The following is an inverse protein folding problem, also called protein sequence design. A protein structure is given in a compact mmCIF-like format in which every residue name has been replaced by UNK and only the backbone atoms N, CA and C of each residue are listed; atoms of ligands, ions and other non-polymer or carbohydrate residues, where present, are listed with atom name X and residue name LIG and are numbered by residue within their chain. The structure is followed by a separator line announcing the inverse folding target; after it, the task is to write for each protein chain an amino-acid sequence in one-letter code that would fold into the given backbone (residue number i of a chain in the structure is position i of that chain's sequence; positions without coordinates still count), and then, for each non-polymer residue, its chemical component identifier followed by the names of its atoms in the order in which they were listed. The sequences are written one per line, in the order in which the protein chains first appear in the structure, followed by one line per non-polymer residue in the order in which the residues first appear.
data_IF_573611090158
#
_entry.id   IF_573611090158
#
_cell.length_a   1.000
_cell.length_b   1.000
_cell.length_c   1.000
_cell.angle_alpha   90.00
_cell.angle_beta   90.00
_cell.angle_gamma   90.00
#
_symmetry.space_group_name_H-M   'P 1'
#
loop_
_entity.id
_entity.type
_entity.pdbx_description
1 polymer ?
#
# COMPACT_ATOMS: atom_id res chain seq x y z
N UNK A 1 22.01 -1.75 -14.77
CA UNK A 1 21.20 -0.70 -14.94
C UNK A 1 21.23 0.35 -15.87
N UNK A 2 19.85 0.53 -16.61
CA UNK A 2 19.92 1.71 -17.29
C UNK A 2 20.22 3.19 -16.80
N UNK A 3 20.21 4.22 -17.72
CA UNK A 3 19.74 5.09 -17.26
C UNK A 3 18.34 5.70 -16.76
N UNK A 4 17.35 5.02 -17.74
CA UNK A 4 16.13 4.91 -17.81
C UNK A 4 15.73 3.94 -16.14
N UNK A 5 16.34 3.52 -16.13
CA UNK A 5 15.79 2.38 -14.63
C UNK A 5 16.19 3.43 -13.28
N UNK A 6 17.68 3.67 -13.19
CA UNK A 6 17.54 4.87 -12.87
C UNK A 6 16.69 5.79 -12.37
N UNK A 7 16.41 6.80 -13.26
CA UNK A 7 15.55 7.85 -13.22
C UNK A 7 14.08 7.45 -12.72
N UNK A 8 13.57 5.88 -13.23
CA UNK A 8 11.88 5.67 -12.49
C UNK A 8 12.69 5.45 -11.10
N UNK A 9 13.57 4.62 -10.97
CA UNK A 9 13.76 4.50 -9.50
C UNK A 9 13.87 5.37 -8.43
N UNK A 10 14.47 6.87 -9.17
CA UNK A 10 15.01 8.29 -8.43
C UNK A 10 12.96 8.65 -8.60
N UNK A 11 12.58 8.36 -9.04
CA UNK A 11 11.20 9.25 -9.14
C UNK A 11 10.20 8.27 -8.18
N UNK A 12 10.43 6.76 -8.12
CA UNK A 12 9.59 6.06 -7.36
C UNK A 12 9.53 6.64 -5.97
N UNK A 13 10.79 6.90 -5.63
CA UNK A 13 11.48 7.30 -4.43
C UNK A 13 11.09 8.89 -3.91
N UNK A 14 11.10 9.53 -4.85
CA UNK A 14 10.59 10.54 -4.80
C UNK A 14 8.83 10.59 -4.49
N UNK A 15 7.86 9.53 -5.48
CA UNK A 15 6.77 9.61 -4.68
C UNK A 15 6.18 8.39 -3.52
N UNK A 16 6.95 8.44 -3.28
CA UNK A 16 6.83 7.51 -1.72
C UNK A 16 7.01 8.20 -0.49
N UNK A 17 7.94 9.26 -1.22
CA UNK A 17 7.96 10.34 0.42
C UNK A 17 7.25 11.53 0.39
N UNK A 18 6.39 11.42 -0.54
CA UNK A 18 5.39 12.50 -1.00
C UNK A 18 3.98 12.12 -0.94
N UNK A 19 2.74 12.43 -0.50
CA UNK A 19 1.41 12.74 -1.38
C UNK A 19 1.10 13.89 -1.89
N UNK A 20 0.11 13.76 -3.06
CA UNK A 20 -0.27 15.38 -3.45
C UNK A 20 -2.03 15.12 -3.68
N UNK A 21 -2.43 16.20 -3.37
CA UNK A 21 -3.42 16.56 -3.88
C UNK A 21 -4.01 17.42 -5.20
N UNK A 22 -4.87 17.04 -5.76
CA UNK A 22 -5.11 17.59 -6.78
C UNK A 22 -3.70 18.43 -7.90
N UNK A 23 -2.61 17.89 -7.96
CA UNK A 23 -1.34 18.31 -9.01
C UNK A 23 -1.72 17.93 -9.84
N UNK A 24 -1.58 18.87 -10.63
CA UNK A 24 -0.96 18.59 -11.77
C UNK A 24 -0.02 17.74 -12.52
N UNK A 25 0.42 16.90 -13.33
CA UNK A 25 1.43 16.02 -13.71
C UNK A 25 3.07 17.35 -13.89
N UNK A 26 2.99 18.26 -14.29
CA UNK A 26 3.88 19.42 -14.48
C UNK A 26 4.54 19.95 -13.00
N UNK A 27 3.76 19.84 -12.01
CA UNK A 27 4.32 20.75 -10.87
C UNK A 27 4.86 19.30 -9.91
N UNK A 28 4.10 17.74 -10.15
CA UNK A 28 4.65 16.63 -9.49
C UNK A 28 6.25 16.92 -9.85
N UNK A 29 6.50 16.88 -11.46
CA UNK A 29 7.38 17.20 -12.33
C UNK A 29 8.68 18.32 -11.57
N UNK A 30 7.81 19.34 -11.42
CA UNK A 30 9.21 20.43 -10.60
C UNK A 30 9.17 20.25 -9.46
N UNK A 31 8.42 19.52 -8.71
CA UNK A 31 8.79 19.11 -7.02
C UNK A 31 10.33 17.91 -7.59
N UNK A 32 9.96 17.18 -8.51
CA UNK A 32 10.75 16.31 -8.15
C UNK A 32 11.96 16.49 -8.52
N UNK A 33 12.35 17.81 -9.42
CA UNK A 33 13.78 18.45 -9.98
C UNK A 33 14.39 19.44 -9.36
N UNK A 34 13.80 19.91 -7.87
CA UNK A 34 14.01 20.85 -7.29
C UNK A 34 14.92 20.93 -6.81
N UNK A 35 14.90 19.81 -6.45
CA UNK A 35 16.51 19.71 -5.62
C UNK A 35 17.48 18.77 -6.77
N UNK A 36 17.23 18.06 -7.72
CA UNK A 36 17.79 17.50 -9.12
C UNK A 36 17.95 17.96 -10.65
N UNK A 37 18.67 19.64 -10.45
CA UNK A 37 18.25 20.35 -11.72
C UNK A 37 18.66 19.68 -12.63
N UNK A 38 20.12 18.84 -12.35
CA UNK A 38 20.53 18.03 -13.52
C UNK A 38 19.97 16.95 -14.38
N UNK A 39 18.56 16.82 -13.97
CA UNK A 39 17.54 16.30 -14.92
C UNK A 39 16.39 16.92 -15.24
N UNK A 40 16.64 18.09 -15.07
CA UNK A 40 15.36 18.93 -16.27
C UNK A 40 16.21 18.67 -17.68
N UNK A 41 15.65 18.02 -18.29
CA UNK A 41 15.65 17.63 -19.60
C UNK A 41 14.35 17.48 -20.16
N UNK A 42 14.06 17.60 -21.63
CA UNK A 42 12.58 17.26 -21.92
C UNK A 42 12.59 15.69 -22.68
N UNK A 43 13.52 15.35 -22.92
CA UNK A 43 13.79 14.29 -22.64
C UNK A 43 13.45 13.11 -21.25
N UNK A 44 14.04 13.40 -20.29
CA UNK A 44 13.58 12.99 -19.11
C UNK A 44 12.44 12.95 -18.32
N UNK A 45 11.83 14.49 -18.83
CA UNK A 45 10.31 14.97 -18.23
C UNK A 45 9.92 13.25 -19.16
N UNK A 46 9.63 13.57 -20.39
CA UNK A 46 8.55 12.58 -21.96
C UNK A 46 8.28 11.15 -21.07
N UNK A 47 10.12 10.88 -20.60
CA UNK A 47 10.63 9.24 -20.46
C UNK A 47 9.53 9.49 -18.94
N UNK A 48 9.67 10.44 -17.95
CA UNK A 48 8.66 9.67 -16.74
C UNK A 48 7.70 9.78 -16.74
N UNK A 49 7.08 10.82 -18.00
CA UNK A 49 5.79 11.18 -17.64
C UNK A 49 5.02 9.90 -18.72
N UNK A 50 5.63 9.35 -19.69
CA UNK A 50 5.27 7.67 -20.19
C UNK A 50 5.05 7.08 -19.31
N UNK A 51 6.07 6.83 -18.50
CA UNK A 51 6.19 6.08 -17.39
C UNK A 51 5.60 6.28 -16.08
N UNK A 52 4.63 7.48 -15.72
CA UNK A 52 3.71 7.83 -15.30
C UNK A 52 2.12 7.13 -15.68
N UNK A 53 2.30 7.56 -16.71
CA UNK A 53 0.60 6.91 -17.39
C UNK A 53 0.70 5.60 -17.57
N UNK A 54 2.06 5.06 -18.31
CA UNK A 54 1.30 3.58 -18.28
C UNK A 54 1.21 2.83 -17.19
N UNK A 55 2.47 3.00 -15.70
CA UNK A 55 2.49 2.04 -15.11
C UNK A 55 1.78 2.81 -13.23
N UNK A 56 1.59 4.11 -13.46
CA UNK A 56 1.24 4.38 -12.33
C UNK A 56 0.07 5.00 -11.85
N UNK A 57 -0.20 5.94 -12.86
CA UNK A 57 -1.71 6.55 -12.89
C UNK A 57 -2.97 5.86 -12.91
N UNK A 58 -3.21 4.69 -13.58
CA UNK A 58 -4.31 3.93 -13.04
C UNK A 58 -4.38 3.19 -11.75
N UNK A 59 -3.34 3.11 -10.97
CA UNK A 59 -2.96 2.21 -10.14
C UNK A 59 -3.15 2.63 -8.81
N UNK A 60 -2.19 4.19 -8.87
CA UNK A 60 -1.79 4.69 -7.58
C UNK A 60 -2.28 6.31 -7.38
N UNK A 61 -3.15 6.90 -8.64
CA UNK A 61 -3.74 7.71 -8.53
C UNK A 61 -5.51 8.00 -8.64
N UNK A 62 -6.01 8.66 -8.23
CA UNK A 62 -7.18 9.50 -8.18
C UNK A 62 -7.08 10.57 -9.17
N UNK A 63 -7.54 10.17 -10.60
CA UNK A 63 -7.69 11.28 -11.52
C UNK A 63 -8.69 12.47 -11.54
N UNK A 64 -8.61 13.24 -11.55
CA UNK A 64 -9.82 14.42 -11.54
C UNK A 64 -9.81 14.71 -13.07
N UNK A 65 -10.73 14.66 -13.78
CA UNK A 65 -11.21 14.69 -14.93
C UNK A 65 -12.15 16.00 -15.52
N UNK A 66 -12.38 16.68 -14.37
CA UNK A 66 -13.73 17.55 -15.04
C UNK A 66 -13.25 19.02 -15.50
N UNK A 67 -11.54 18.82 -15.86
CA UNK A 67 -10.81 20.23 -15.95
C UNK A 67 -9.47 19.73 -16.35
N UNK A 68 -8.90 19.99 -17.85
CA UNK A 68 -7.55 20.04 -17.97
C UNK A 68 -6.87 21.65 -17.87
N UNK A 69 -6.02 20.85 -17.31
CA UNK A 69 -4.95 20.03 -17.42
C UNK A 69 -5.83 19.40 -16.20
N UNK A 70 -5.51 17.49 -16.21
CA UNK A 70 -6.07 16.71 -15.40
C UNK A 70 -5.08 17.05 -14.30
N UNK A 71 -5.84 16.34 -12.95
CA UNK A 71 -5.05 16.80 -11.71
C UNK A 71 -5.24 15.10 -11.02
N UNK A 72 -4.15 15.37 -10.17
CA UNK A 72 -3.79 13.53 -9.31
C UNK A 72 -3.76 13.69 -8.19
N UNK A 73 -4.63 12.62 -7.68
CA UNK A 73 -4.57 12.71 -5.81
C UNK A 73 -3.91 11.38 -6.04
N UNK A 74 -3.17 11.24 -4.88
CA UNK A 74 -1.74 10.45 -3.98
C UNK A 74 -2.92 8.99 -4.03
N UNK A 75 -3.72 7.68 -3.95
CA UNK A 75 -4.09 6.78 -4.20
C UNK A 75 -3.22 5.48 -3.24
N UNK A 76 -2.09 5.23 -3.61
CA UNK A 76 -1.39 5.01 -2.88
C UNK A 76 -0.69 4.62 -1.32
N UNK A 77 -0.35 3.50 -1.17
CA UNK A 77 0.59 3.96 0.39
C UNK A 77 2.14 3.40 -0.22
N UNK A 78 2.80 4.29 0.48
CA UNK A 78 4.76 4.20 0.43
C UNK A 78 5.22 2.54 0.07
N UNK A 79 4.16 1.88 0.91
CA UNK A 79 4.69 -0.18 0.18
C UNK A 79 4.29 -0.68 -1.07
N UNK A 80 3.21 0.09 -1.75
CA UNK A 80 2.35 -0.11 -2.69
C UNK A 80 3.51 -0.25 -3.96
N UNK A 81 4.33 1.36 -4.30
CA UNK A 81 5.88 1.47 -4.28
C UNK A 81 7.15 1.19 -4.54
N UNK A 82 6.87 0.39 -3.41
CA UNK A 82 7.86 -0.20 -3.34
C UNK A 82 9.21 -0.90 -4.08
N UNK A 83 8.09 -2.01 -4.31
CA UNK A 83 8.15 -2.56 -5.17
C UNK A 83 9.27 -2.69 -6.58
N UNK A 84 8.86 -1.45 -7.38
CA UNK A 84 9.59 -0.82 -8.32
C UNK A 84 10.85 -0.72 -7.81
N UNK A 85 11.55 -0.21 -6.74
CA UNK A 85 13.07 -0.26 -6.05
C UNK A 85 13.10 -1.66 -6.20
N UNK A 86 12.87 -2.78 -6.31
CA UNK A 86 13.21 -3.94 -6.06
C UNK A 86 14.13 -4.46 -7.67
N UNK A 87 14.81 -5.62 -7.62
CA UNK A 87 15.08 -6.47 -8.49
C UNK A 87 13.64 -7.28 -8.96
N UNK A 88 13.54 -7.26 -10.66
CA UNK A 88 12.36 -7.94 -10.90
C UNK A 88 12.10 -9.49 -11.15
N UNK A 89 12.97 -10.21 -10.57
CA UNK A 89 12.95 -11.28 -9.72
C UNK A 89 11.96 -11.45 -8.31
N UNK A 90 12.33 -10.33 -7.40
CA UNK A 90 12.01 -10.27 -6.13
C UNK A 90 10.53 -9.24 -6.52
N UNK A 91 10.09 -8.88 -7.54
CA UNK A 91 8.76 -7.96 -7.30
C UNK A 91 7.06 -8.93 -6.96
N UNK A 92 7.60 -10.13 -7.74
CA UNK A 92 6.03 -11.16 -7.61
C UNK A 92 6.28 -11.77 -6.32
N UNK A 93 7.54 -11.81 -5.60
CA UNK A 93 7.66 -12.50 -4.22
C UNK A 93 6.69 -11.31 -3.39
N UNK A 94 7.14 -10.16 -3.18
CA UNK A 94 6.79 -8.89 -2.83
C UNK A 94 5.68 -8.52 -2.72
N UNK A 95 5.03 -8.78 -4.16
CA UNK A 95 3.79 -8.47 -4.47
C UNK A 95 2.76 -9.36 -3.73
N UNK A 96 2.77 -10.89 -3.84
CA UNK A 96 2.09 -12.20 -3.60
C UNK A 96 2.14 -11.92 -2.05
N UNK A 97 3.31 -11.51 -1.21
CA UNK A 97 3.74 -11.50 0.55
C UNK A 97 2.72 -10.50 0.81
N UNK A 98 2.67 -8.94 0.17
CA UNK A 98 1.88 -7.57 0.41
C UNK A 98 0.50 -8.41 0.21
N UNK A 99 -0.01 -8.69 -0.99
CA UNK A 99 -1.57 -8.90 -1.10
C UNK A 99 -1.95 -9.76 -0.26
N UNK A 100 -1.16 -11.32 0.54
CA UNK A 100 -1.77 -11.90 1.62
C UNK A 100 -2.05 -11.07 2.21
N UNK A 101 -1.19 -10.39 3.30
CA UNK A 101 -0.74 -9.45 4.29
C UNK A 101 -1.82 -8.89 4.31
N UNK A 102 -2.56 -7.87 3.15
CA UNK A 102 -3.80 -7.01 3.40
C UNK A 102 -4.85 -7.89 3.51
N UNK A 103 -5.31 -9.47 2.59
CA UNK A 103 -6.22 -9.98 2.97
C UNK A 103 -5.96 -10.17 4.70
N UNK A 104 -5.48 -10.87 5.15
CA UNK A 104 -4.92 -11.45 6.93
C UNK A 104 -5.01 -9.90 7.67
N UNK A 105 -5.01 -8.78 7.28
CA UNK A 105 -5.14 -7.86 8.30
C UNK A 105 -6.71 -7.85 8.15
N UNK A 106 -7.49 -7.40 6.99
CA UNK A 106 -9.05 -7.36 7.04
C UNK A 106 -10.28 -8.82 7.74
N UNK A 107 -9.14 -10.09 7.48
CA UNK A 107 -9.85 -11.16 8.25
C UNK A 107 -9.02 -10.76 10.01
N UNK A 108 -8.61 -10.05 10.28
CA UNK A 108 -8.14 -9.98 11.85
C UNK A 108 -8.61 -9.02 11.91
N UNK A 109 -8.97 -7.57 11.58
CA UNK A 109 -10.07 -6.96 12.23
C UNK A 109 -11.41 -7.15 12.10
N UNK A 110 -11.91 -8.32 11.15
CA UNK A 110 -13.41 -8.77 11.50
C UNK A 110 -13.33 -10.03 12.78
N UNK A 111 -12.69 -10.81 12.98
CA UNK A 111 -11.76 -11.21 14.13
C UNK A 111 -11.98 -10.75 15.50
N UNK A 112 -11.63 -9.22 15.38
CA UNK A 112 -11.94 -8.39 16.13
C UNK A 112 -13.18 -7.91 16.95
N UNK A 113 -13.76 -7.74 15.58
CA UNK A 113 -15.09 -7.19 16.00
C UNK A 113 -15.99 -8.23 16.33
N UNK A 114 -15.93 -9.68 15.40
CA UNK A 114 -16.47 -10.75 16.43
C UNK A 114 -16.40 -11.28 17.65
N UNK A 115 -15.18 -11.00 18.41
CA UNK A 115 -14.70 -11.05 19.72
C UNK A 115 -15.51 -10.01 20.50
N UNK A 116 -15.66 -8.66 20.14
CA UNK A 116 -16.60 -7.45 20.54
C UNK A 116 -17.75 -8.17 20.60
N UNK A 117 -18.79 -8.74 19.95
CA UNK A 117 -20.13 -8.83 19.77
C UNK A 117 -19.91 -10.15 20.85
N UNK A 118 -19.21 -11.18 20.92
CA UNK A 118 -19.30 -12.12 21.72
C UNK A 118 -19.21 -11.61 22.96
N UNK A 119 -18.52 -10.62 23.22
CA UNK A 119 -18.35 -9.78 24.59
C UNK A 119 -19.68 -9.01 25.68
N UNK A 120 -20.30 -8.46 24.44
CA UNK A 120 -21.67 -8.03 24.31
C UNK A 120 -22.50 -8.91 24.76
N UNK A 121 -23.28 -9.85 23.97
CA UNK A 121 -23.73 -11.03 24.11
C UNK A 121 -23.53 -12.33 25.65
N UNK A 122 -22.46 -12.28 25.78
CA UNK A 122 -22.13 -12.65 26.93
C UNK A 122 -22.81 -11.61 28.58
N UNK A 123 -22.59 -10.56 28.18
CA UNK A 123 -23.74 -10.04 28.92
C UNK A 123 -25.24 -10.29 28.85
N UNK A 124 -25.67 -9.77 27.60
CA UNK A 124 -26.98 -9.74 27.12
C UNK A 124 -27.40 -11.12 27.51
N UNK A 125 -26.93 -12.62 27.38
CA UNK A 125 -27.60 -13.89 27.71
C UNK A 125 -27.25 -14.60 28.77
N UNK A 126 -27.51 -14.33 29.85
CA UNK A 126 -26.51 -15.24 31.16
C UNK A 126 -27.10 -16.49 30.70
N UNK A 127 -28.35 -16.92 30.40
CA UNK A 127 -28.62 -18.24 30.11
C UNK A 127 -27.82 -19.65 29.59
N UNK A 128 -27.40 -18.48 28.56
CA UNK A 128 -25.89 -19.42 27.50
C UNK A 128 -24.26 -18.81 27.52
N UNK A 129 -24.33 -18.29 28.84
CA UNK A 129 -22.65 -17.69 29.15
C UNK A 129 -21.57 -18.83 29.02
N UNK A 130 -22.10 -19.99 29.05
CA UNK A 130 -20.80 -20.97 29.37
C UNK A 130 -20.46 -21.37 27.90
N UNK A 131 -21.62 -21.30 26.79
CA UNK A 131 -21.58 -21.84 25.75
C UNK A 131 -21.04 -20.40 24.57
N UNK A 132 -21.11 -19.12 25.10
CA UNK A 132 -21.07 -18.09 24.59
C UNK A 132 -19.02 -17.99 25.05
N UNK A 133 -18.91 -18.53 25.65
CA UNK A 133 -17.44 -18.71 26.30
C UNK A 133 -16.50 -19.12 25.77
N UNK A 134 -17.03 -20.38 25.78
CA UNK A 134 -16.34 -21.27 24.58
C UNK A 134 -16.07 -20.81 23.27
N UNK A 135 -16.87 -20.50 22.75
CA UNK A 135 -17.15 -19.89 21.29
C UNK A 135 -15.78 -18.30 21.49
N UNK A 136 -15.72 -17.53 22.15
CA UNK A 136 -15.05 -16.50 22.71
C UNK A 136 -13.68 -16.96 22.84
N UNK A 137 -13.38 -18.19 23.25
CA UNK A 137 -12.42 -19.10 23.76
C UNK A 137 -11.36 -19.01 22.23
N UNK A 138 -12.71 -20.12 21.78
CA UNK A 138 -11.71 -19.91 20.43
C UNK A 138 -11.45 -19.21 19.06
N UNK A 139 -12.59 -18.39 19.43
CA UNK A 139 -12.33 -17.08 18.54
C UNK A 139 -11.01 -16.54 18.85
N UNK A 140 -10.92 -16.31 20.46
CA UNK A 140 -9.61 -15.84 20.35
C UNK A 140 -7.78 -16.29 20.05
N UNK A 141 -8.11 -17.64 19.89
CA UNK A 141 -7.19 -18.66 19.46
C UNK A 141 -6.98 -18.35 17.90
N UNK A 142 -8.37 -18.41 17.35
CA UNK A 142 -8.14 -18.05 15.91
C UNK A 142 -7.56 -16.65 15.38
N UNK A 143 -8.01 -15.48 16.30
CA UNK A 143 -7.60 -14.48 16.16
C UNK A 143 -5.89 -14.46 16.10
N UNK A 144 -5.54 -15.29 17.59
CA UNK A 144 -3.88 -15.34 17.97
C UNK A 144 -3.08 -15.94 16.58
N UNK A 145 -3.58 -16.70 16.26
CA UNK A 145 -3.10 -17.76 15.05
C UNK A 145 -3.01 -16.43 13.64
N UNK A 146 -4.08 -15.83 13.62
CA UNK A 146 -4.28 -14.77 12.29
C UNK A 146 -2.92 -13.34 12.59
N UNK A 147 -3.20 -13.06 14.04
CA UNK A 147 -2.10 -12.03 14.17
C UNK A 147 -0.15 -12.48 13.79
N UNK A 148 -0.30 -14.00 14.09
CA UNK A 148 1.15 -14.63 14.66
C UNK A 148 1.96 -14.50 12.95
N UNK A 149 0.48 -14.98 11.95
CA UNK A 149 0.59 -14.78 10.20
C UNK A 149 1.05 -13.39 9.72
N UNK A 150 0.01 -12.30 10.24
CA UNK A 150 0.50 -11.29 9.71
C UNK A 150 1.61 -11.05 10.12
N UNK A 151 2.38 -11.09 11.55
CA UNK A 151 3.15 -10.53 12.08
C UNK A 151 4.42 -11.03 11.29
N UNK A 152 4.57 -12.65 11.16
CA UNK A 152 5.22 -13.01 10.45
C UNK A 152 5.74 -12.55 9.03
N UNK A 153 4.68 -12.11 8.00
CA UNK A 153 4.39 -11.96 6.74
C UNK A 153 4.67 -10.36 6.80
N UNK A 154 4.85 -9.59 7.97
CA UNK A 154 5.31 -8.16 7.66
C UNK A 154 6.90 -7.99 8.10
N UNK A 155 7.40 -9.26 9.12
CA UNK A 155 8.59 -9.28 9.38
C UNK A 155 9.68 -9.73 7.79
N UNK A 156 8.69 -10.39 6.83
CA UNK A 156 9.26 -10.97 5.53
C UNK A 156 9.08 -9.54 4.92
N UNK A 157 8.18 -8.57 4.85
CA UNK A 157 7.93 -7.56 4.23
C UNK A 157 9.80 -6.42 4.42
N UNK A 158 9.53 -6.59 5.53
CA UNK A 158 11.02 -5.94 6.09
C UNK A 158 12.43 -6.60 5.36
N UNK A 159 12.10 -7.77 5.23
CA UNK A 159 13.67 -8.32 4.88
C UNK A 159 13.72 -8.15 3.00
N UNK A 160 13.08 -7.26 2.64
CA UNK A 160 12.91 -6.51 1.23
C UNK A 160 13.97 -5.13 1.03
N UNK A 161 13.75 -4.64 2.64
CA UNK A 161 14.04 -3.10 3.00
C UNK A 161 15.43 -3.13 2.81
#
# INVERSE_FOLDING_TARGET
MTKGQILQRLFIRFLIAKKFEKYEFIQIWSLFIENRKYLNTEENFEFIYQFFIQLLEKRFFIIDMEKLPLKYTSAYESYELKKFNLPEELQSAYESIFIKTKSLEKDLQKSEMEIQYFEEYFKEYPVIQFQIELLLHKKEQEHLKLKTQVDVLKELIKAFD
#
